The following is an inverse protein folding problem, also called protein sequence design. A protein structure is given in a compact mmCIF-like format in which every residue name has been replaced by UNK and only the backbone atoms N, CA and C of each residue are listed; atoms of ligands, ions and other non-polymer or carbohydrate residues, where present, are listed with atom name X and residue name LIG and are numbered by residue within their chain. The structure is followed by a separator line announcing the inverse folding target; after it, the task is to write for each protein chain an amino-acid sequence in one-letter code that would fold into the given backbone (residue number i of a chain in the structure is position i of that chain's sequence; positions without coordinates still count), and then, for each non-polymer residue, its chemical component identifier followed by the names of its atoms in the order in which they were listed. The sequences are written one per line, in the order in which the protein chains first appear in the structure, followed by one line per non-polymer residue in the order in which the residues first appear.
data_IF_659610425520
#
_entry.id   IF_659610425520
#
_cell.length_a   1.000
_cell.length_b   1.000
_cell.length_c   1.000
_cell.angle_alpha   90.00
_cell.angle_beta   90.00
_cell.angle_gamma   90.00
#
_symmetry.space_group_name_H-M   'P 1'
#
loop_
_entity.id
_entity.type
_entity.pdbx_description
1 polymer ?
#
# COMPACT_ATOMS: atom_id res chain seq x y z
N UNK A 1 3.90 -2.52 10.99
CA UNK A 1 5.07 -2.59 9.33
C UNK A 1 5.98 -3.75 9.79
N UNK A 2 6.64 -3.92 11.16
CA UNK A 2 7.78 -4.47 11.40
C UNK A 2 7.19 -6.43 11.54
N UNK A 3 5.82 -6.68 12.34
CA UNK A 3 5.58 -7.71 12.10
C UNK A 3 5.17 -8.43 10.95
N UNK A 4 4.71 -7.35 9.68
CA UNK A 4 4.45 -7.62 8.10
C UNK A 4 6.02 -8.38 7.70
N UNK A 5 6.73 -7.13 8.01
CA UNK A 5 8.40 -7.55 6.93
C UNK A 5 8.49 -8.86 7.97
N UNK A 6 8.69 -9.13 8.82
CA UNK A 6 9.40 -10.17 9.70
C UNK A 6 8.68 -11.20 9.31
N UNK A 7 7.10 -11.79 9.23
CA UNK A 7 6.58 -12.37 8.62
C UNK A 7 6.67 -13.10 7.18
N UNK A 8 7.32 -12.39 6.37
CA UNK A 8 7.40 -12.34 4.60
C UNK A 8 9.13 -12.79 4.47
N UNK A 9 9.62 -12.29 5.55
CA UNK A 9 11.14 -12.38 5.46
C UNK A 9 11.82 -13.77 4.97
N UNK A 10 11.09 -14.80 5.08
CA UNK A 10 11.71 -16.11 4.61
C UNK A 10 11.48 -16.14 3.03
N UNK A 11 10.25 -15.51 2.41
CA UNK A 11 9.82 -15.82 1.05
C UNK A 11 10.77 -14.73 0.00
N UNK A 12 10.77 -13.07 1.00
CA UNK A 12 11.93 -12.41 0.17
C UNK A 12 13.73 -12.88 0.36
N UNK A 13 14.04 -13.41 1.93
CA UNK A 13 15.39 -14.07 1.98
C UNK A 13 15.71 -15.21 1.15
N UNK A 14 14.67 -16.09 0.63
CA UNK A 14 14.65 -17.21 -0.21
C UNK A 14 14.93 -17.07 -1.83
N UNK A 15 16.95 -16.93 -1.97
CA UNK A 15 17.03 -16.84 -3.31
C UNK A 15 17.23 -18.00 -3.70
N UNK A 16 16.64 -18.57 -4.08
CA UNK A 16 16.33 -20.38 -4.60
C UNK A 16 17.46 -20.10 -5.78
N UNK A 17 18.86 -20.45 -5.67
CA UNK A 17 19.78 -20.88 -6.60
C UNK A 17 19.65 -22.76 -5.98
N UNK A 18 18.96 -22.91 -7.40
CA UNK A 18 18.69 -24.50 -7.54
C UNK A 18 19.96 -25.39 -8.08
N UNK A 19 21.38 -25.39 -7.85
CA UNK A 19 22.24 -25.75 -7.98
C UNK A 19 22.86 -27.11 -7.92
N UNK A 20 22.04 -28.19 -8.87
CA UNK A 20 22.29 -29.29 -8.28
C UNK A 20 22.52 -29.93 -10.03
N UNK A 21 23.65 -30.07 -10.02
CA UNK A 21 24.07 -31.16 -11.48
C UNK A 21 25.44 -30.64 -11.91
N UNK A 22 26.48 -31.46 -11.81
CA UNK A 22 27.85 -31.91 -13.04
C UNK A 22 27.63 -31.91 -14.26
N UNK A 23 27.19 -30.77 -14.96
CA UNK A 23 26.78 -30.74 -16.12
C UNK A 23 27.21 -30.37 -16.81
N UNK A 24 28.50 -30.32 -17.91
CA UNK A 24 28.69 -28.70 -19.04
C UNK A 24 27.30 -28.35 -19.90
N UNK A 25 26.55 -27.66 -19.84
CA UNK A 25 25.31 -27.18 -20.89
C UNK A 25 25.59 -25.32 -20.25
N UNK A 26 25.12 -24.97 -21.59
CA UNK A 26 25.04 -23.54 -21.36
C UNK A 26 23.94 -22.94 -21.11
N UNK A 27 23.43 -23.06 -20.08
CA UNK A 27 21.98 -23.13 -19.76
C UNK A 27 22.29 -21.30 -18.76
N UNK A 28 22.45 -20.19 -19.64
CA UNK A 28 22.41 -18.97 -19.13
C UNK A 28 21.25 -18.50 -18.30
N UNK A 29 21.83 -18.35 -16.71
CA UNK A 29 21.11 -17.54 -16.12
C UNK A 29 19.63 -16.78 -16.34
N UNK A 30 18.52 -17.86 -16.16
CA UNK A 30 17.56 -17.59 -15.10
C UNK A 30 17.68 -17.19 -13.79
N UNK A 31 18.21 -16.13 -13.07
CA UNK A 31 18.02 -15.73 -11.35
C UNK A 31 16.54 -15.65 -11.44
N UNK A 32 16.41 -16.75 -10.15
CA UNK A 32 14.88 -16.40 -9.95
C UNK A 32 14.48 -15.41 -9.12
N UNK A 33 13.94 -14.49 -10.06
CA UNK A 33 13.73 -12.89 -9.16
C UNK A 33 12.18 -13.29 -8.11
N UNK A 34 11.74 -13.91 -7.70
CA UNK A 34 10.68 -14.51 -6.35
C UNK A 34 10.42 -13.69 -5.70
N UNK A 35 11.46 -13.69 -5.09
CA UNK A 35 11.68 -12.73 -3.23
C UNK A 35 11.47 -11.53 -4.08
N UNK A 36 12.40 -11.07 -5.28
CA UNK A 36 12.43 -9.56 -5.22
C UNK A 36 11.16 -8.69 -6.16
N UNK A 37 10.18 -10.12 -6.91
CA UNK A 37 8.87 -9.48 -7.02
C UNK A 37 7.41 -9.66 -6.10
N UNK A 38 7.93 -10.65 -4.97
CA UNK A 38 7.11 -10.11 -3.67
C UNK A 38 7.24 -9.45 -3.25
N UNK A 39 8.67 -8.98 -2.86
CA UNK A 39 9.02 -7.51 -1.62
C UNK A 39 8.09 -6.35 -2.82
N UNK A 40 8.38 -6.21 -4.36
CA UNK A 40 8.07 -4.97 -5.25
C UNK A 40 6.13 -5.06 -4.73
N UNK A 41 6.13 -6.01 -4.65
CA UNK A 41 4.20 -6.42 -4.40
C UNK A 41 4.01 -5.57 -3.09
N UNK A 42 4.55 -5.64 -2.09
CA UNK A 42 3.97 -5.56 -0.45
C UNK A 42 4.62 -3.95 -0.96
N UNK A 43 5.49 -3.60 -1.15
CA UNK A 43 5.77 -2.05 -1.38
C UNK A 43 4.81 -1.78 -2.26
N UNK A 44 4.35 -1.78 -2.49
CA UNK A 44 3.47 -1.30 -3.88
C UNK A 44 1.88 -1.18 -3.10
N UNK A 45 1.54 -2.23 -2.55
CA UNK A 45 0.53 -2.62 -1.72
C UNK A 45 0.49 -1.43 -0.15
N UNK A 46 1.73 -1.39 0.56
CA UNK A 46 1.70 -0.54 1.66
C UNK A 46 1.80 1.64 1.02
N UNK A 47 2.22 1.57 -0.29
CA UNK A 47 2.46 2.54 -1.11
C UNK A 47 1.36 3.45 -0.90
N UNK A 48 -0.04 2.43 -1.54
CA UNK A 48 -1.01 2.34 -1.87
C UNK A 48 -2.07 2.90 -0.68
N UNK A 49 -1.81 1.85 0.31
CA UNK A 49 -1.90 1.74 1.86
C UNK A 49 -1.73 3.67 2.49
N UNK A 50 -0.83 3.88 1.97
CA UNK A 50 -0.19 5.16 2.78
C UNK A 50 0.67 5.03 4.14
N UNK A 51 0.82 3.89 3.98
CA UNK A 51 1.74 2.93 5.74
C UNK A 51 3.47 3.53 4.96
N UNK A 52 3.96 3.81 4.12
CA UNK A 52 4.62 4.01 3.86
C UNK A 52 5.98 5.21 4.78
N UNK A 53 4.92 6.01 5.52
CA UNK A 53 5.71 7.35 5.94
C UNK A 53 5.22 6.98 7.69
N UNK A 54 5.86 7.06 8.92
CA UNK A 54 5.18 7.48 10.17
C UNK A 54 3.97 7.66 10.49
N UNK A 55 3.13 7.08 11.07
CA UNK A 55 1.96 7.43 11.44
C UNK A 55 1.64 7.88 12.51
N UNK A 56 1.24 9.00 13.11
CA UNK A 56 0.41 9.33 14.55
C UNK A 56 -0.36 9.11 14.55
N UNK A 57 -0.96 8.43 16.14
CA UNK A 57 -1.83 7.92 16.57
C UNK A 57 -2.89 9.24 17.18
N UNK A 58 -2.54 10.29 17.27
CA UNK A 58 -3.16 11.34 17.42
C UNK A 58 -3.20 12.18 16.14
N UNK A 59 -3.63 12.00 14.95
CA UNK A 59 -3.47 12.56 13.75
C UNK A 59 -5.57 12.52 14.20
N UNK A 60 -5.52 13.78 13.45
CA UNK A 60 -7.14 13.97 12.76
C UNK A 60 -7.53 12.55 12.36
N UNK A 61 -8.81 11.71 13.03
CA UNK A 61 -9.40 11.08 12.39
C UNK A 61 -10.06 11.67 11.24
N UNK A 62 -10.37 10.95 9.79
CA UNK A 62 -11.21 11.38 8.77
C UNK A 62 -12.41 11.80 8.84
N UNK A 63 -13.36 11.30 9.98
CA UNK A 63 -14.34 11.75 9.91
C UNK A 63 -14.94 13.42 10.68
N UNK A 64 -14.13 13.34 11.80
CA UNK A 64 -13.96 15.14 12.01
C UNK A 64 -13.55 15.85 10.70
N UNK A 65 -12.82 15.88 9.96
CA UNK A 65 -12.91 16.41 8.80
C UNK A 65 -14.34 16.33 7.53
N UNK A 66 -14.72 14.83 7.55
CA UNK A 66 -15.98 15.16 6.94
C UNK A 66 -17.18 15.83 7.61
N UNK A 67 -16.92 15.88 9.13
CA UNK A 67 -17.83 16.38 9.81
C UNK A 67 -17.37 18.02 9.21
N UNK A 68 -16.58 18.67 9.31
CA UNK A 68 -16.07 20.26 8.51
C UNK A 68 -16.63 20.37 7.75
N UNK A 69 -16.24 19.65 6.20
CA UNK A 69 -16.72 19.27 4.43
C UNK A 69 -18.50 19.50 4.45
N UNK A 70 -18.62 18.92 5.96
CA UNK A 70 -20.53 18.85 5.64
C UNK A 70 -20.95 20.38 6.26
N UNK A 71 -20.28 21.04 6.99
CA UNK A 71 -20.72 22.32 7.74
C UNK A 71 -20.39 23.11 6.54
N UNK A 72 -19.22 23.22 5.68
CA UNK A 72 -18.60 24.01 5.28
C UNK A 72 -19.72 23.96 3.50
N UNK A 73 -20.33 22.57 3.20
CA UNK A 73 -21.45 22.58 2.30
C UNK A 73 -22.47 23.20 2.39
N UNK A 74 -23.07 22.87 3.59
CA UNK A 74 -24.38 23.94 4.01
C UNK A 74 -23.97 24.95 4.02
N UNK A 75 -23.15 25.58 4.07
CA UNK A 75 -22.93 27.21 4.09
C UNK A 75 -22.76 27.62 2.45
N UNK A 76 -22.29 26.65 1.88
CA UNK A 76 -21.57 27.40 0.77
C UNK A 76 -23.40 27.14 -0.15
N UNK A 77 -24.06 26.19 0.22
CA UNK A 77 -25.18 25.51 -0.05
C UNK A 77 -26.42 27.12 0.03
N UNK A 78 -26.30 27.74 1.19
CA UNK A 78 -27.00 28.42 1.58
C UNK A 78 -26.94 30.06 1.27
N UNK A 79 -25.45 29.99 0.59
CA UNK A 79 -24.36 31.02 -0.10
C UNK A 79 -25.09 30.73 -1.64
N UNK A 80 -25.44 29.87 -2.10
CA UNK A 80 -25.87 29.71 -3.62
C UNK A 80 -24.48 29.49 -4.60
N UNK A 81 -23.42 29.01 -3.91
CA UNK A 81 -22.53 28.94 -4.86
C UNK A 81 -22.37 27.41 -4.99
N UNK A 82 -22.98 26.51 -4.41
CA UNK A 82 -22.89 25.06 -4.39
C UNK A 82 -24.67 24.99 -5.00
N UNK A 83 -25.00 23.48 -5.35
CA UNK A 83 -26.19 22.77 -5.67
C UNK A 83 -25.92 21.92 -4.67
N UNK A 84 -27.19 21.37 -4.03
CA UNK A 84 -27.06 19.80 -2.97
C UNK A 84 -27.17 18.85 -3.68
N UNK A 85 -25.99 18.32 -3.52
CA UNK A 85 -25.35 17.07 -3.99
C UNK A 85 -26.31 15.63 -3.14
N UNK A 86 -26.46 14.45 -3.91
CA UNK A 86 -26.86 13.20 -3.38
C UNK A 86 -25.62 12.91 -1.77
N UNK A 87 -26.48 12.39 -1.26
CA UNK A 87 -25.74 11.74 -0.14
C UNK A 87 -24.99 10.81 -0.92
N UNK A 88 -23.26 10.58 -0.32
CA UNK A 88 -22.12 9.78 -0.50
C UNK A 88 -22.71 8.44 0.12
N UNK A 89 -23.31 7.58 -0.30
CA UNK A 89 -23.26 5.98 0.56
C UNK A 89 -21.90 5.79 1.11
N UNK A 90 -22.39 4.91 2.58
CA UNK A 90 -21.38 4.37 2.80
C UNK A 90 -20.44 3.43 2.66
#
# INVERSE_FOLDING_TARGET
MKNLLTENIDIWTSVQIQKKGNGRGNGSANQSHYGIKKLRELILELAVRGKLVPQDPNDEPASVLLEKIAKEKERLIKEGKIKKEKPLSE
#
